data_IF_400033115303
#
_entry.id   IF_400033115303
#
_cell.length_a   1.000
_cell.length_b   1.000
_cell.length_c   1.000
_cell.angle_alpha   90.00
_cell.angle_beta   90.00
_cell.angle_gamma   90.00
#
_symmetry.space_group_name_H-M   'P 1'
#
loop_
_entity.id
_entity.type
_entity.pdbx_description
1 polymer ?
#
# COMPACT_ATOMS: atom_id res chain seq x y z
N UNK A 1 3.16 -8.78 -19.05
CA UNK A 1 4.36 -8.99 -17.98
C UNK A 1 4.41 -10.36 -17.80
N UNK A 2 5.78 -10.53 -17.78
CA UNK A 2 6.60 -11.69 -16.89
C UNK A 2 5.73 -11.79 -15.59
N UNK A 3 5.49 -13.35 -15.38
CA UNK A 3 5.27 -13.63 -13.60
C UNK A 3 5.97 -12.94 -12.79
N UNK A 4 5.92 -12.36 -12.36
CA UNK A 4 7.17 -12.01 -10.95
C UNK A 4 6.67 -13.02 -10.05
N UNK A 5 8.06 -13.14 -9.41
CA UNK A 5 8.38 -14.09 -8.33
C UNK A 5 7.42 -13.77 -7.37
N UNK A 6 7.01 -15.01 -6.96
CA UNK A 6 5.68 -14.45 -5.59
C UNK A 6 6.81 -14.35 -4.08
N UNK A 7 7.89 -14.28 -3.74
CA UNK A 7 8.99 -14.21 -3.12
C UNK A 7 9.56 -12.87 -3.32
N UNK A 8 9.02 -11.90 -4.03
CA UNK A 8 9.60 -10.36 -4.87
C UNK A 8 8.77 -9.37 -4.16
N UNK A 9 9.90 -8.82 -3.27
CA UNK A 9 9.22 -7.62 -2.00
C UNK A 9 8.35 -6.50 -2.87
N UNK A 10 7.60 -6.03 -2.90
CA UNK A 10 6.63 -4.65 -2.96
C UNK A 10 6.76 -3.78 -2.58
N UNK A 11 6.62 -2.01 -2.82
CA UNK A 11 6.49 -1.16 -2.22
C UNK A 11 5.25 -0.76 -2.95
N UNK A 12 3.92 -0.70 -2.35
CA UNK A 12 2.95 -0.49 -2.54
C UNK A 12 2.72 1.27 -2.30
N UNK A 13 2.24 1.80 -2.77
CA UNK A 13 1.41 3.06 -2.79
C UNK A 13 0.07 3.20 -2.96
N UNK A 14 -0.33 3.81 -1.83
CA UNK A 14 -1.84 4.33 -1.33
C UNK A 14 -2.47 6.09 -1.12
N UNK A 15 -2.61 6.21 -1.87
CA UNK A 15 -3.47 7.44 -0.86
C UNK A 15 -4.98 7.52 -0.01
N UNK A 16 -5.27 7.89 0.87
CA UNK A 16 -6.36 8.03 1.69
C UNK A 16 -6.35 9.80 2.07
N UNK A 17 -8.26 9.72 2.09
CA UNK A 17 -8.27 11.22 2.69
C UNK A 17 -8.11 12.02 3.68
N UNK A 18 -8.03 10.71 4.92
CA UNK A 18 -7.68 11.27 6.47
C UNK A 18 -6.81 10.31 6.85
N UNK A 19 -6.32 10.77 7.98
CA UNK A 19 -5.22 10.09 9.13
C UNK A 19 -5.91 8.89 9.51
N UNK A 20 -7.13 9.00 9.87
CA UNK A 20 -7.81 8.24 10.47
C UNK A 20 -8.23 7.25 9.52
N UNK A 21 -8.64 7.09 8.39
CA UNK A 21 -8.72 6.46 7.52
C UNK A 21 -7.13 5.49 7.08
N UNK A 22 -6.12 5.94 6.68
CA UNK A 22 -4.82 5.79 6.60
C UNK A 22 -4.12 4.74 7.66
N UNK A 23 -4.91 5.46 9.35
CA UNK A 23 -4.23 4.44 10.26
C UNK A 23 -4.95 3.18 10.68
N UNK A 24 -6.04 3.08 10.27
CA UNK A 24 -7.03 1.58 10.45
C UNK A 24 -6.64 1.02 9.32
N UNK A 25 -6.10 1.46 8.18
CA UNK A 25 -5.54 0.55 7.04
C UNK A 25 -4.32 0.06 7.41
N UNK A 26 -3.80 1.14 7.81
CA UNK A 26 -1.91 0.44 7.96
C UNK A 26 -2.24 -0.75 9.16
N UNK A 27 -2.96 -0.77 10.52
CA UNK A 27 -2.95 -1.01 11.78
C UNK A 27 -3.52 -2.74 11.22
N UNK A 28 -5.08 -2.78 9.97
CA UNK A 28 -4.85 -3.64 9.72
C UNK A 28 -4.43 -4.67 8.71
N UNK A 29 -3.66 -4.27 7.98
CA UNK A 29 -2.83 -4.83 6.78
C UNK A 29 -1.63 -5.50 7.68
N UNK A 30 -1.02 -4.25 8.44
CA UNK A 30 0.03 -5.51 9.66
C UNK A 30 -0.66 -6.36 9.95
N UNK A 31 -1.70 -6.03 11.19
CA UNK A 31 -2.05 -7.15 12.10
C UNK A 31 -2.99 -8.40 11.66
N UNK A 32 -3.52 -8.38 9.97
CA UNK A 32 -3.63 -9.32 9.63
C UNK A 32 -2.74 -9.95 8.48
N UNK A 33 -1.29 -9.44 8.92
CA UNK A 33 -0.30 -9.95 7.69
C UNK A 33 0.02 -10.06 6.54
N UNK A 34 -0.95 -9.19 5.83
CA UNK A 34 -0.98 -8.41 4.84
C UNK A 34 -0.09 -7.89 4.07
N UNK A 35 0.51 -6.71 5.53
CA UNK A 35 1.98 -6.15 4.76
C UNK A 35 3.08 -6.20 6.17
N UNK A 36 4.17 -6.31 6.40
CA UNK A 36 5.21 -6.41 6.81
C UNK A 36 5.67 -4.65 7.80
N UNK A 37 4.94 -4.02 7.24
CA UNK A 37 4.90 -2.29 7.39
C UNK A 37 4.24 -1.99 6.84
N UNK A 38 3.78 -0.36 6.96
CA UNK A 38 2.93 0.77 6.36
C UNK A 38 3.92 1.78 7.16
N UNK A 39 4.64 2.63 6.17
CA UNK A 39 4.76 4.02 6.48
C UNK A 39 3.69 5.03 6.34
N UNK A 40 3.55 5.97 6.97
CA UNK A 40 2.60 6.92 6.69
C UNK A 40 3.18 8.43 6.48
N UNK A 41 2.96 9.02 5.65
CA UNK A 41 2.94 9.86 5.03
C UNK A 41 2.06 11.65 5.15
N UNK A 42 2.17 12.14 6.06
CA UNK A 42 0.82 13.17 6.10
C UNK A 42 0.93 14.11 5.22
N UNK A 43 0.41 15.08 5.10
CA UNK A 43 -0.01 16.50 4.24
C UNK A 43 0.72 16.10 2.86
N UNK A 44 0.73 15.25 2.59
CA UNK A 44 0.38 14.88 0.77
C UNK A 44 -0.43 15.88 -0.13
N UNK A 45 -0.25 16.41 -1.19
CA UNK A 45 -1.36 17.17 -1.86
C UNK A 45 -1.28 16.37 -3.21
N UNK A 46 -2.94 16.09 -3.42
CA UNK A 46 -3.08 15.06 -4.30
C UNK A 46 -3.58 16.45 -5.78
N UNK A 47 -2.73 16.36 -6.75
CA UNK A 47 -3.76 17.14 -7.72
C UNK A 47 -4.11 16.07 -9.24
N UNK A 48 -5.10 16.08 -9.45
CA UNK A 48 -6.01 15.47 -10.27
C UNK A 48 -6.92 16.17 -11.23
N UNK A 49 -7.24 15.23 -12.26
CA UNK A 49 -8.62 15.89 -13.18
C UNK A 49 -9.80 15.27 -12.46
N UNK A 50 -11.14 15.62 -12.22
CA UNK A 50 -12.04 15.15 -11.61
C UNK A 50 -13.55 15.62 -12.27
N UNK A 51 -14.01 15.57 -13.17
CA UNK A 51 -15.63 16.09 -13.57
C UNK A 51 -14.87 17.10 -14.62
N UNK A 52 -14.16 17.04 -15.60
CA UNK A 52 -13.57 17.89 -16.36
C UNK A 52 -13.28 19.10 -16.01
N UNK A 53 -12.48 19.43 -14.05
CA UNK A 53 -11.89 20.36 -13.96
C UNK A 53 -10.28 20.00 -12.81
N UNK A 54 -9.33 20.97 -12.69
CA UNK A 54 -8.24 20.46 -12.07
C UNK A 54 -8.83 20.28 -10.94
N UNK A 55 -8.73 19.60 -9.64
CA UNK A 55 -9.07 19.27 -8.25
C UNK A 55 -7.45 19.03 -7.42
N UNK A 56 -7.66 19.77 -6.19
CA UNK A 56 -6.60 19.49 -5.23
C UNK A 56 -7.52 19.43 -3.97
N UNK A 57 -6.69 17.86 -3.44
CA UNK A 57 -6.83 17.53 -2.26
C UNK A 57 -5.52 17.14 -1.57
N UNK A 58 -6.28 17.50 -0.03
CA UNK A 58 -5.17 17.04 1.08
C UNK A 58 -5.36 15.75 1.53
N UNK A 59 -3.92 15.14 1.33
CA UNK A 59 -4.39 13.20 1.41
C UNK A 59 -2.91 13.01 2.22
N UNK A 60 -2.68 11.62 2.84
CA UNK A 60 -2.23 10.65 3.13
C UNK A 60 -1.69 9.62 2.50
N UNK A 61 -0.38 9.63 2.64
CA UNK A 61 0.65 8.27 1.63
C UNK A 61 0.57 7.09 2.34
N UNK A 62 0.59 6.75 2.22
CA UNK A 62 1.06 4.95 2.59
C UNK A 62 1.66 4.60 1.94
N UNK A 63 2.84 4.17 2.11
CA UNK A 63 4.04 3.04 1.64
C UNK A 63 4.64 1.81 2.13
N UNK A 64 3.68 0.83 1.61
CA UNK A 64 2.82 -0.29 2.54
C UNK A 64 4.01 -1.74 1.70
N UNK A 65 4.79 -2.36 2.60
CA UNK A 65 5.77 -3.29 2.24
C UNK A 65 5.04 -4.94 2.46
N UNK A 66 5.10 -5.60 1.42
CA UNK A 66 4.12 -6.59 0.84
C UNK A 66 5.07 -7.30 0.15
N UNK A 67 4.55 -8.71 -0.50
CA UNK A 67 5.16 -9.57 -1.43
C UNK A 67 4.23 -9.71 -1.95
N UNK A 68 4.95 -10.38 -3.66
CA UNK A 68 4.50 -10.51 -4.84
C UNK A 68 2.83 -11.34 -3.96
N UNK A 69 2.91 -12.57 -3.54
CA UNK A 69 2.08 -13.28 -3.38
C UNK A 69 0.87 -13.00 -2.58
N UNK A 70 1.22 -11.99 -1.40
CA UNK A 70 0.27 -11.16 -0.71
C UNK A 70 -0.25 -9.98 -1.17
N UNK A 71 -0.05 -9.58 -2.98
CA UNK A 71 -0.51 -8.32 -3.17
C UNK A 71 -2.12 -8.70 -3.19
N UNK A 72 -2.89 -9.76 -3.99
CA UNK A 72 -4.21 -9.63 -4.03
C UNK A 72 -4.74 -9.60 -3.01
N UNK A 73 -4.58 -10.27 -1.64
CA UNK A 73 -5.20 -10.50 -0.48
C UNK A 73 -5.14 -8.85 0.00
N UNK A 74 -4.43 -8.68 0.01
CA UNK A 74 -3.72 -6.88 0.51
C UNK A 74 -4.90 -5.93 0.12
N UNK A 75 -4.83 -6.05 -1.52
CA UNK A 75 -5.73 -5.05 -2.31
C UNK A 75 -7.40 -5.62 -1.69
N UNK A 76 -8.27 -6.84 -1.69
CA UNK A 76 -9.26 -6.73 -1.87
C UNK A 76 -9.20 -6.20 0.27
N UNK A 77 -8.65 -6.37 1.10
CA UNK A 77 -8.75 -5.67 2.27
C UNK A 77 -8.94 -4.64 2.39
N UNK A 78 -7.60 -3.80 1.60
CA UNK A 78 -7.96 -2.22 1.66
C UNK A 78 -9.11 -2.01 0.99
N UNK A 79 -9.06 -2.65 0.03
CA UNK A 79 -10.48 -1.80 -1.22
C UNK A 79 -11.64 -2.07 -0.39
N UNK A 80 -12.17 -3.06 0.91
CA UNK A 80 -13.28 -2.93 1.90
C UNK A 80 -12.90 -2.09 2.35
N UNK A 81 -11.73 -1.42 2.96
CA UNK A 81 -11.49 -0.81 3.84
C UNK A 81 -11.54 0.67 3.80
N UNK A 82 -11.22 0.86 2.54
CA UNK A 82 -11.01 2.53 2.02
C UNK A 82 -12.10 3.33 1.88
N UNK A 83 -12.35 4.57 1.83
CA UNK A 83 -13.42 5.22 1.97
C UNK A 83 -13.58 5.57 0.62
N UNK A 84 -12.92 5.69 -0.58
CA UNK A 84 -12.95 6.27 -1.44
C UNK A 84 -13.66 5.08 -2.82
N UNK A 85 -14.50 5.11 -3.57
CA UNK A 85 -15.36 4.04 -3.99
C UNK A 85 -13.76 3.54 -5.02
N UNK A 86 -12.92 4.08 -5.48
CA UNK A 86 -12.02 4.07 -6.15
C UNK A 86 -10.17 4.45 -5.55
N UNK A 87 -9.88 3.69 -4.84
CA UNK A 87 -8.43 4.08 -4.19
C UNK A 87 -7.54 3.82 -5.10
N UNK A 88 -5.99 4.66 -4.87
CA UNK A 88 -5.65 4.37 -5.61
C UNK A 88 -4.20 3.10 -5.03
N UNK A 89 -4.36 2.51 -5.89
CA UNK A 89 -3.14 1.48 -5.55
C UNK A 89 -2.20 0.94 -6.58
N UNK A 90 -0.82 1.33 -6.05
CA UNK A 90 -0.06 0.82 -6.94
C UNK A 90 1.36 0.21 -6.53
N UNK A 91 1.76 -0.68 -7.43
CA UNK A 91 3.07 -2.17 -6.72
C UNK A 91 3.97 -2.09 -7.57
N UNK A 92 5.51 -0.99 -6.90
CA UNK A 92 6.86 -1.21 -7.59
C UNK A 92 7.16 -2.38 -6.52
N UNK A 93 8.24 -3.15 -7.62
CA UNK A 93 8.67 -4.20 -7.20
C UNK A 93 10.30 -4.09 -6.98
N UNK A 94 10.61 -4.37 -5.60
CA UNK A 94 12.04 -3.81 -5.00
C UNK A 94 13.05 -4.97 -5.91
N UNK A 95 13.90 -4.28 -6.57
CA UNK A 95 14.93 -4.79 -7.37
C UNK A 95 16.56 -5.06 -6.38
N UNK A 96 16.49 -4.01 -5.27
CA UNK A 96 17.56 -4.28 -4.21
C UNK A 96 17.34 -3.74 -2.97
N UNK A 97 17.70 -4.12 -1.86
CA UNK A 97 17.41 -3.83 -0.54
C UNK A 97 18.66 -4.56 0.13
N UNK A 98 18.83 -4.23 1.45
CA UNK A 98 19.59 -4.84 2.65
C UNK A 98 18.88 -6.13 2.97
N UNK A 99 19.32 -7.30 1.86
CA UNK A 99 18.65 -8.61 2.23
C UNK A 99 17.97 -9.27 3.89
N UNK A 100 18.66 -8.87 4.83
CA UNK A 100 17.64 -9.46 6.26
C UNK A 100 17.04 -8.49 6.69
N UNK A 101 16.52 -6.98 5.85
CA UNK A 101 15.33 -6.66 5.68
C UNK A 101 14.53 -7.15 4.83
N UNK A 102 14.42 -7.59 3.70
CA UNK A 102 13.74 -7.93 2.98
C UNK A 102 13.34 -9.85 3.30
N UNK A 103 14.00 -10.18 3.87
CA UNK A 103 14.29 -11.32 4.21
C UNK A 103 12.69 -11.25 6.02
N UNK A 104 13.08 -10.33 6.39
CA UNK A 104 12.23 -9.97 7.67
C UNK A 104 10.67 -9.15 6.95
N UNK A 105 10.69 -8.89 5.63
CA UNK A 105 9.19 -8.56 5.24
C UNK A 105 8.58 -9.60 4.70
N UNK A 106 9.21 -10.74 3.65
CA UNK A 106 9.17 -11.67 3.95
C UNK A 106 8.29 -12.76 5.18
N UNK A 107 9.40 -13.18 6.04
CA UNK A 107 8.71 -13.71 7.08
C UNK A 107 7.82 -12.63 8.24
N UNK A 108 7.43 -11.34 7.48
CA UNK A 108 6.62 -10.97 8.17
C UNK A 108 4.88 -11.02 7.71
N UNK A 109 4.91 -11.55 6.46
CA UNK A 109 3.64 -11.86 6.01
C UNK A 109 3.64 -13.19 5.82
N UNK A 110 4.36 -14.41 5.79
CA UNK A 110 4.63 -15.91 5.74
C UNK A 110 3.16 -16.20 6.77
N UNK A 111 2.33 -16.71 6.12
CA UNK A 111 1.40 -16.95 6.62
C UNK A 111 0.67 -18.47 5.98
#
# INVERSE_FOLDING_TARGET
>A
MTPTDPATVLLCYCSCPDAASAQAIAEALVGERLAACVNRLPAVHSTYRWQGAVTRDSEELLLIKTTAARFDALKARLLELHPYELPELIAVPVQHGHEAYLDWVRAGVDG
#
